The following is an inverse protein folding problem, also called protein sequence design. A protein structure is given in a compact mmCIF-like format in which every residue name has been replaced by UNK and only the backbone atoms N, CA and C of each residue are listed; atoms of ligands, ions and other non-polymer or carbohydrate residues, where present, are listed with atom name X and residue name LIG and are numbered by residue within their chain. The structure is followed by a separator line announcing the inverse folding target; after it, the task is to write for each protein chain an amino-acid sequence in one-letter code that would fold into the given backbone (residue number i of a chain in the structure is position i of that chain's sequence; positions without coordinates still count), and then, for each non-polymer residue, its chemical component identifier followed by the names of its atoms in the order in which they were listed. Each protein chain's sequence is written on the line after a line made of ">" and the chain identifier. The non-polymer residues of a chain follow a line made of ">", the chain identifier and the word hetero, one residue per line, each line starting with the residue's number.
data_IF_326569689342
#
_entry.id   IF_326569689342
#
_cell.length_a   1.000
_cell.length_b   1.000
_cell.length_c   1.000
_cell.angle_alpha   90.00
_cell.angle_beta   90.00
_cell.angle_gamma   90.00
#
_symmetry.space_group_name_H-M   'P 1'
#
loop_
_entity.id
_entity.type
_entity.pdbx_description
1 polymer ?
#
# COMPACT_ATOMS: atom_id res chain seq x y z
N UNK A 1 7.47 -12.89 19.59
CA UNK A 1 6.96 -12.41 18.15
C UNK A 1 8.37 -11.08 18.21
N UNK A 2 8.66 -10.81 17.07
CA UNK A 2 10.25 -10.08 17.23
C UNK A 2 9.22 -8.93 16.31
N UNK A 3 9.41 -7.66 16.83
CA UNK A 3 8.54 -6.66 15.80
C UNK A 3 9.94 -5.83 15.30
N UNK A 4 10.23 -4.95 14.20
CA UNK A 4 11.37 -4.22 14.49
C UNK A 4 10.80 -2.66 13.78
N UNK A 5 11.09 -2.15 14.37
CA UNK A 5 10.39 -0.77 14.51
C UNK A 5 11.16 0.51 15.04
N UNK A 6 10.88 1.44 13.95
CA UNK A 6 11.74 2.49 14.47
C UNK A 6 10.41 4.00 14.93
N UNK A 7 9.44 3.12 15.88
CA UNK A 7 8.07 3.66 16.70
C UNK A 7 7.58 3.89 15.09
N UNK A 8 6.60 4.79 14.84
CA UNK A 8 5.54 4.94 14.05
C UNK A 8 6.18 5.46 12.95
N UNK A 9 7.76 5.48 12.53
CA UNK A 9 8.55 6.37 10.89
C UNK A 9 9.21 4.81 10.48
N UNK A 10 8.84 3.97 10.77
CA UNK A 10 9.28 2.49 9.96
C UNK A 10 9.57 2.63 8.64
N UNK A 11 8.34 2.96 7.94
CA UNK A 11 8.06 2.97 6.52
C UNK A 11 9.46 4.06 6.25
N UNK A 12 9.16 5.43 6.34
CA UNK A 12 10.23 6.48 6.34
C UNK A 12 11.70 6.18 6.76
N UNK A 13 11.91 5.79 7.52
CA UNK A 13 13.25 5.37 7.55
C UNK A 13 13.85 3.87 7.01
N UNK A 14 13.13 2.89 6.32
CA UNK A 14 13.32 1.85 5.25
C UNK A 14 13.50 3.17 4.36
N UNK A 15 12.77 3.57 3.58
CA UNK A 15 13.08 4.47 2.05
C UNK A 15 14.41 4.82 2.13
N UNK A 16 14.24 6.40 3.14
CA UNK A 16 15.57 6.84 3.35
C UNK A 16 16.89 6.10 3.73
N UNK A 17 17.02 5.20 4.17
CA UNK A 17 18.50 3.65 3.74
C UNK A 17 18.28 3.10 2.80
N UNK A 18 17.42 2.48 2.15
CA UNK A 18 17.39 2.13 0.86
C UNK A 18 17.85 3.44 -0.48
N UNK A 19 17.26 4.45 -0.09
CA UNK A 19 17.69 5.79 -1.17
C UNK A 19 19.14 6.14 -0.70
N UNK A 20 19.78 6.03 0.28
CA UNK A 20 21.23 6.34 0.86
C UNK A 20 21.96 5.24 0.11
N UNK A 21 21.35 3.97 0.04
CA UNK A 21 22.19 3.02 -0.43
C UNK A 21 22.61 2.84 -2.21
N UNK A 22 20.92 3.51 -2.96
CA UNK A 22 21.52 3.65 -4.26
C UNK A 22 22.16 4.93 -4.50
N UNK A 23 22.11 6.08 -4.00
CA UNK A 23 23.34 6.79 -4.30
C UNK A 23 24.74 6.36 -3.97
N UNK A 24 24.99 5.88 -2.71
CA UNK A 24 26.29 5.16 -2.39
C UNK A 24 26.72 4.13 -3.80
N UNK A 25 25.85 3.63 -4.50
CA UNK A 25 26.28 2.88 -5.22
C UNK A 25 25.80 3.25 -6.78
N UNK A 26 25.87 5.02 -7.02
CA UNK A 26 25.75 5.23 -8.16
C UNK A 26 25.03 4.80 -9.09
N UNK A 27 23.14 4.81 -8.49
CA UNK A 27 22.21 4.37 -9.35
C UNK A 27 21.58 5.45 -9.78
N UNK A 28 21.50 5.14 -10.97
CA UNK A 28 20.49 6.86 -12.11
C UNK A 28 19.05 6.44 -11.26
N UNK A 29 19.05 7.91 -11.25
CA UNK A 29 17.45 8.26 -11.39
C UNK A 29 16.77 8.95 -11.95
N UNK A 30 15.83 8.55 -12.77
CA UNK A 30 15.06 9.81 -14.28
C UNK A 30 13.65 9.92 -13.26
N UNK A 31 13.93 11.17 -12.54
CA UNK A 31 12.85 11.30 -12.08
C UNK A 31 11.65 12.60 -12.83
N UNK A 32 10.60 12.53 -13.03
CA UNK A 32 9.24 13.05 -13.35
C UNK A 32 9.47 12.18 -14.93
N UNK A 33 9.55 10.44 -14.96
CA UNK A 33 9.36 9.66 -15.81
C UNK A 33 8.29 9.02 -16.04
N UNK A 34 7.36 8.92 -16.48
CA UNK A 34 6.19 8.12 -16.32
C UNK A 34 6.21 6.90 -17.01
N UNK A 35 6.40 5.83 -16.72
CA UNK A 35 5.94 4.44 -17.85
C UNK A 35 5.32 3.92 -18.50
N UNK A 36 4.76 4.03 -19.60
CA UNK A 36 3.53 3.83 -20.34
C UNK A 36 3.41 2.98 -21.03
N UNK A 37 4.67 1.82 -20.85
CA UNK A 37 4.54 0.62 -21.66
C UNK A 37 5.81 -0.23 -21.52
N UNK A 38 5.69 -1.56 -21.97
CA UNK A 38 6.64 -2.61 -21.70
C UNK A 38 7.17 -2.88 -23.12
N UNK A 39 8.47 -3.14 -23.58
CA UNK A 39 8.60 -3.24 -24.93
C UNK A 39 9.27 -5.25 -25.08
N UNK A 40 8.34 -5.38 -25.58
CA UNK A 40 8.58 -7.11 -25.80
C UNK A 40 8.94 -7.20 -27.20
N UNK A 41 9.49 -8.03 -27.25
CA UNK A 41 10.48 -8.55 -28.51
C UNK A 41 10.70 -10.43 -27.80
N UNK A 42 11.04 -11.49 -29.70
CA UNK A 42 10.92 -12.56 -28.83
C UNK A 42 10.27 -13.29 -28.01
N UNK A 43 9.76 -12.86 -27.38
CA UNK A 43 8.71 -13.89 -25.92
C UNK A 43 9.68 -13.53 -24.95
N UNK A 44 10.26 -11.60 -24.53
CA UNK A 44 11.29 -11.32 -23.65
C UNK A 44 11.03 -9.86 -23.57
N UNK A 45 11.30 -9.26 -22.33
CA UNK A 45 11.44 -8.36 -22.11
C UNK A 45 12.66 -7.23 -22.61
N UNK A 46 12.13 -6.42 -23.61
CA UNK A 46 13.39 -5.49 -23.83
C UNK A 46 13.67 -4.06 -23.40
N UNK A 47 12.87 -3.92 -22.29
CA UNK A 47 13.09 -2.27 -21.14
C UNK A 47 11.33 -1.70 -21.39
N UNK A 48 11.28 -0.81 -21.69
CA UNK A 48 9.73 0.32 -21.79
C UNK A 48 10.03 1.58 -22.11
N UNK A 49 8.99 1.99 -22.51
CA UNK A 49 8.43 3.29 -22.97
C UNK A 49 8.33 4.52 -21.84
N UNK A 50 8.90 5.52 -21.88
CA UNK A 50 8.21 6.35 -20.81
C UNK A 50 8.12 7.87 -21.49
N UNK A 51 6.97 8.59 -20.40
CA UNK A 51 6.69 10.03 -21.01
C UNK A 51 7.71 10.67 -19.95
N UNK A 52 8.46 11.87 -20.66
CA UNK A 52 9.00 12.50 -19.50
C UNK A 52 7.57 13.65 -19.24
N UNK A 53 7.20 13.81 -18.18
CA UNK A 53 6.27 14.72 -17.69
C UNK A 53 6.27 16.34 -17.88
N UNK A 54 7.61 16.89 -17.76
CA UNK A 54 7.79 17.70 -18.01
C UNK A 54 7.60 18.53 -19.75
N UNK A 55 8.31 17.61 -20.55
CA UNK A 55 8.27 17.98 -21.71
C UNK A 55 7.50 17.55 -22.66
N UNK A 56 6.72 16.52 -22.32
CA UNK A 56 5.81 15.59 -22.99
C UNK A 56 6.52 14.07 -23.86
N UNK A 57 7.79 14.00 -24.05
CA UNK A 57 8.34 13.59 -25.25
C UNK A 57 8.40 11.83 -24.43
N UNK A 58 8.79 10.72 -25.73
CA UNK A 58 8.69 9.68 -25.30
C UNK A 58 10.17 9.02 -25.34
N UNK A 59 10.42 8.24 -24.53
CA UNK A 59 12.02 7.96 -24.21
C UNK A 59 11.56 6.81 -24.20
N UNK A 60 13.05 5.98 -24.47
CA UNK A 60 12.89 4.15 -24.88
C UNK A 60 14.27 3.79 -23.68
N UNK A 61 13.71 3.43 -22.35
CA UNK A 61 14.95 2.61 -21.81
C UNK A 61 15.20 1.24 -22.27
N UNK A 62 16.10 0.84 -22.82
CA UNK A 62 16.46 -0.50 -22.94
C UNK A 62 17.58 -1.12 -21.89
N UNK A 63 16.95 -2.33 -21.27
CA UNK A 63 17.40 -2.75 -20.60
C UNK A 63 17.53 -4.56 -20.48
N UNK A 64 18.44 -5.09 -20.16
CA UNK A 64 18.45 -6.51 -20.30
C UNK A 64 17.87 -7.06 -18.83
N UNK A 65 17.47 -6.63 -18.17
CA UNK A 65 15.99 -6.87 -16.98
C UNK A 65 15.26 -5.65 -16.58
N UNK A 66 13.95 -5.70 -16.59
CA UNK A 66 13.04 -4.91 -16.11
C UNK A 66 12.66 -5.56 -14.97
N UNK A 67 12.41 -4.55 -14.08
CA UNK A 67 11.98 -4.66 -12.57
C UNK A 67 10.65 -3.41 -12.61
N UNK A 68 9.27 -4.19 -12.10
CA UNK A 68 8.44 -3.73 -11.69
C UNK A 68 8.48 -3.00 -10.29
N UNK A 69 8.43 -1.95 -9.67
CA UNK A 69 8.24 -1.66 -8.27
C UNK A 69 6.99 -1.15 -8.26
N UNK A 70 6.09 -0.37 -9.04
CA UNK A 70 5.16 0.46 -9.17
C UNK A 70 4.06 0.93 -8.09
N UNK A 71 3.76 -0.36 -6.93
CA UNK A 71 3.03 -0.08 -5.83
C UNK A 71 1.73 -0.48 -6.36
N UNK A 72 0.50 -0.21 -5.22
CA UNK A 72 -0.94 -0.53 -5.47
C UNK A 72 -1.62 0.49 -6.73
N UNK A 73 -2.77 -0.39 -6.75
CA UNK A 73 -3.92 0.97 -7.46
C UNK A 73 -4.86 1.34 -6.70
N UNK A 74 -4.81 2.30 -5.16
CA UNK A 74 -5.49 2.57 -4.70
C UNK A 74 -6.53 3.72 -5.29
N UNK A 75 -6.01 4.88 -6.10
CA UNK A 75 -6.72 5.47 -6.90
C UNK A 75 -7.57 5.44 -7.77
N UNK A 76 -8.21 4.18 -7.85
CA UNK A 76 -9.46 3.36 -8.39
C UNK A 76 -10.58 3.91 -7.62
N UNK A 77 -10.28 4.22 -6.16
CA UNK A 77 -11.29 4.48 -5.45
C UNK A 77 -11.10 5.79 -5.04
N UNK A 78 -12.25 6.79 -4.99
CA UNK A 78 -12.51 7.92 -4.65
C UNK A 78 -11.70 8.53 -3.39
N UNK A 79 -11.88 7.35 -1.83
CA UNK A 79 -11.10 7.24 -0.92
C UNK A 79 -10.22 6.28 -0.13
N UNK A 80 -8.93 6.95 -0.72
CA UNK A 80 -7.95 5.54 -0.28
C UNK A 80 -7.13 6.50 0.47
N UNK A 81 -5.61 5.91 1.10
CA UNK A 81 -4.92 6.14 2.03
C UNK A 81 -3.73 6.40 0.56
N UNK A 82 -3.73 5.78 -0.53
CA UNK A 82 -2.72 5.90 -1.90
C UNK A 82 -2.30 7.12 -2.24
N UNK A 83 -1.11 7.21 -2.61
CA UNK A 83 -0.54 8.60 -3.44
C UNK A 83 -1.12 8.88 -4.28
N UNK A 84 -1.07 10.31 -4.93
CA UNK A 84 -2.03 10.24 -6.52
C UNK A 84 -1.17 9.54 -7.53
N UNK A 85 -0.31 8.84 -7.43
CA UNK A 85 0.42 7.84 -7.80
C UNK A 85 0.65 6.87 -8.00
N UNK A 86 0.13 6.18 -7.33
CA UNK A 86 -0.93 4.70 -7.09
C UNK A 86 -2.04 4.56 -7.80
N UNK A 87 -2.09 4.49 -9.66
CA UNK A 87 -3.30 4.43 -10.33
C UNK A 87 -3.11 2.95 -10.65
N UNK A 88 -2.14 2.43 -10.78
CA UNK A 88 -2.00 1.03 -11.26
C UNK A 88 -1.60 0.82 -12.66
N UNK A 89 -0.77 2.20 -13.47
CA UNK A 89 -0.12 2.15 -14.33
C UNK A 89 0.64 0.92 -15.25
N UNK A 90 1.69 0.44 -13.49
CA UNK A 90 2.38 -0.21 -14.14
C UNK A 90 2.16 -1.62 -14.04
N UNK A 91 1.13 -2.17 -13.52
CA UNK A 91 0.68 -3.46 -13.86
C UNK A 91 -0.33 -3.75 -14.83
N UNK A 92 -1.09 -2.06 -15.27
CA UNK A 92 -1.82 -2.17 -16.63
C UNK A 92 -0.62 -2.49 -17.70
N UNK A 93 0.36 -1.60 -17.92
CA UNK A 93 1.57 -1.81 -18.92
C UNK A 93 1.67 -3.07 -18.93
N UNK A 94 2.17 -4.26 -17.94
CA UNK A 94 2.31 -5.29 -18.02
C UNK A 94 1.14 -6.30 -18.67
N UNK A 95 0.16 -6.42 -18.22
CA UNK A 95 -1.37 -6.59 -18.48
C UNK A 95 -1.51 -6.83 -19.92
N UNK A 96 -1.07 -5.15 -20.78
CA UNK A 96 -1.91 -4.50 -22.24
C UNK A 96 -0.58 -5.58 -22.77
N UNK A 97 0.83 -6.25 -22.04
CA UNK A 97 1.13 -6.90 -22.87
C UNK A 97 1.40 -8.86 -23.36
N UNK A 98 0.04 -8.94 -22.79
CA UNK A 98 -0.78 -10.43 -22.64
C UNK A 98 -0.05 -11.12 -20.73
N UNK A 99 0.49 -10.42 -19.73
CA UNK A 99 0.74 -11.07 -19.24
C UNK A 99 -0.83 -10.67 -18.10
N UNK A 100 -0.89 -12.19 -17.74
CA UNK A 100 -2.25 -12.67 -16.75
C UNK A 100 -1.94 -11.71 -15.52
N UNK A 101 -3.09 -10.82 -15.03
CA UNK A 101 -3.24 -10.86 -13.91
C UNK A 101 -3.70 -12.01 -12.64
N UNK A 102 -2.96 -11.69 -11.09
CA UNK A 102 -3.54 -12.84 -10.03
C UNK A 102 -3.86 -12.23 -9.44
N UNK A 103 -5.05 -12.63 -7.96
CA UNK A 103 -5.73 -12.22 -6.79
C UNK A 103 -6.17 -10.60 -7.17
N UNK A 104 -6.51 -9.77 -8.02
CA UNK A 104 -7.44 -8.79 -8.32
C UNK A 104 -8.58 -8.26 -7.44
N UNK A 105 -9.18 -9.19 -7.33
CA UNK A 105 -10.64 -9.25 -6.50
C UNK A 105 -9.93 -9.10 -4.99
N UNK A 106 -9.01 -9.12 -4.56
CA UNK A 106 -8.98 -8.98 -2.98
C UNK A 106 -7.76 -7.74 -2.98
N UNK A 107 -8.74 -6.48 -2.65
CA UNK A 107 -8.20 -5.39 -2.29
C UNK A 107 -8.52 -5.23 -0.71
N UNK A 108 -8.07 -4.75 0.01
CA UNK A 108 -7.89 -4.17 1.27
C UNK A 108 -7.85 -3.04 2.00
N UNK A 109 -9.51 -2.84 3.01
CA UNK A 109 -9.43 -1.70 3.39
C UNK A 109 -9.07 -1.51 4.82
N UNK A 110 -8.23 -0.79 4.95
CA UNK A 110 -7.90 0.03 6.20
C UNK A 110 -9.10 0.56 6.72
N UNK A 111 -9.46 0.16 8.05
CA UNK A 111 -10.61 0.61 8.92
C UNK A 111 -10.26 2.22 9.19
N UNK A 112 -9.22 3.19 9.43
CA UNK A 112 -8.57 3.97 10.33
C UNK A 112 -8.12 5.20 9.13
N UNK A 113 -9.01 5.37 8.27
CA UNK A 113 -8.82 6.11 7.19
C UNK A 113 -9.45 8.07 7.80
N UNK A 114 -9.09 9.15 7.67
CA UNK A 114 -9.33 10.35 7.89
C UNK A 114 -10.40 10.18 7.05
N UNK A 115 -11.81 10.68 7.41
CA UNK A 115 -12.82 10.97 7.00
C UNK A 115 -13.10 11.87 5.86
N UNK A 116 -13.19 11.40 4.70
CA UNK A 116 -13.45 12.67 3.42
C UNK A 116 -12.06 12.59 2.96
N UNK A 117 -11.04 12.47 3.69
CA UNK A 117 -9.31 12.45 2.96
C UNK A 117 -8.78 11.04 2.83
N UNK A 118 -9.10 9.91 3.50
CA UNK A 118 -8.93 8.56 3.27
C UNK A 118 -7.03 8.21 3.85
N UNK A 119 -6.56 9.75 4.58
CA UNK A 119 -5.25 9.67 5.17
C UNK A 119 -5.02 8.39 6.12
N UNK A 120 -4.49 8.08 6.16
CA UNK A 120 -4.74 6.56 7.22
C UNK A 120 -3.55 7.12 8.54
N UNK A 121 -4.70 6.92 9.51
CA UNK A 121 -4.26 6.69 10.88
C UNK A 121 -3.62 5.49 10.98
N UNK A 122 -2.65 5.32 11.88
CA UNK A 122 -1.90 3.96 12.07
C UNK A 122 -2.50 3.07 12.94
N UNK A 123 -2.75 1.96 12.73
CA UNK A 123 -3.05 1.05 13.52
C UNK A 123 -2.84 0.62 14.75
N UNK A 124 -1.53 1.16 15.29
CA UNK A 124 -1.22 1.38 16.57
C UNK A 124 -2.01 2.20 17.44
N UNK A 125 -3.13 3.14 17.13
CA UNK A 125 -3.95 3.72 17.94
C UNK A 125 -4.85 2.64 18.53
N UNK A 126 -5.23 1.79 17.90
CA UNK A 126 -6.05 0.58 18.76
C UNK A 126 -5.06 -0.46 19.47
N UNK A 127 -3.86 -0.54 18.98
CA UNK A 127 -3.21 -1.13 19.85
C UNK A 127 -2.57 -0.60 21.28
N UNK A 128 -2.59 1.14 21.55
CA UNK A 128 -2.57 1.81 22.18
C UNK A 128 -3.67 2.21 23.05
N UNK A 129 -4.78 1.66 22.44
CA UNK A 129 -5.78 1.53 23.30
C UNK A 129 -7.06 1.93 22.84
N UNK A 130 -7.25 2.47 21.48
CA UNK A 130 -7.97 3.34 20.87
C UNK A 130 -9.70 2.89 20.41
N UNK A 131 -10.60 3.58 21.04
CA UNK A 131 -12.19 2.87 21.10
C UNK A 131 -12.85 3.21 19.83
N UNK A 132 -13.62 2.55 19.29
CA UNK A 132 -14.18 3.09 18.22
C UNK A 132 -16.11 3.15 18.72
N UNK A 133 -16.09 4.21 18.14
CA UNK A 133 -17.53 4.61 18.52
C UNK A 133 -18.42 5.20 17.95
N UNK A 134 -19.59 4.69 17.81
CA UNK A 134 -21.01 4.85 16.88
C UNK A 134 -21.66 5.94 17.16
N UNK A 135 -22.46 6.70 17.06
CA UNK A 135 -23.16 7.73 17.26
C UNK A 135 -23.63 8.18 18.69
N UNK A 136 -24.46 7.00 18.51
CA UNK A 136 -24.67 6.95 20.22
C UNK A 136 -23.78 6.45 21.37
N UNK A 137 -22.44 6.39 21.09
CA UNK A 137 -21.44 6.73 22.07
C UNK A 137 -20.79 5.13 22.62
N UNK A 138 -21.69 4.16 21.28
CA UNK A 138 -21.15 3.00 21.91
C UNK A 138 -19.85 2.62 21.65
N UNK A 139 -19.23 1.57 22.23
CA UNK A 139 -18.30 0.72 21.54
C UNK A 139 -18.78 -0.82 20.80
N UNK A 140 -18.98 0.00 19.87
CA UNK A 140 -19.70 -1.06 18.46
C UNK A 140 -18.80 -2.56 18.42
N UNK A 141 -17.50 -2.57 18.49
CA UNK A 141 -16.77 -3.60 18.24
C UNK A 141 -17.39 -4.30 18.62
N UNK A 142 -17.59 -4.76 20.23
CA UNK A 142 -18.10 -5.47 21.52
C UNK A 142 -19.02 -6.66 20.51
N UNK A 143 -19.89 -5.94 19.68
CA UNK A 143 -21.65 -7.02 18.69
C UNK A 143 -20.25 -7.10 17.97
N UNK A 144 -19.33 -7.12 17.23
CA UNK A 144 -18.74 -7.86 16.19
C UNK A 144 -18.12 -8.47 16.29
N UNK A 145 -16.87 -8.69 17.21
CA UNK A 145 -15.57 -8.90 17.78
C UNK A 145 -15.56 -8.83 19.40
N UNK A 146 -16.68 -9.59 19.90
CA UNK A 146 -16.79 -10.04 21.41
C UNK A 146 -15.35 -10.27 22.40
N UNK A 147 -14.41 -11.14 21.76
CA UNK A 147 -13.15 -11.01 22.80
C UNK A 147 -12.05 -10.40 22.11
N UNK A 148 -11.68 -9.94 21.10
CA UNK A 148 -10.54 -8.97 20.84
C UNK A 148 -11.18 -7.76 20.04
N UNK A 149 -12.35 -7.25 20.34
CA UNK A 149 -13.09 -5.84 20.19
C UNK A 149 -12.01 -5.07 18.98
N UNK A 150 -11.52 -4.07 19.13
CA UNK A 150 -11.23 -2.93 18.22
C UNK A 150 -9.49 -3.53 18.08
N UNK A 151 -8.96 -4.66 18.71
CA UNK A 151 -8.11 -5.00 18.07
C UNK A 151 -8.86 -6.37 16.91
N UNK A 152 -9.89 -6.40 16.41
CA UNK A 152 -9.84 -7.33 15.69
C UNK A 152 -9.31 -7.07 13.68
N UNK A 153 -8.83 -8.06 13.14
CA UNK A 153 -7.93 -7.78 11.78
C UNK A 153 -8.71 -6.83 11.01
N UNK A 154 -7.86 -6.11 10.21
CA UNK A 154 -8.66 -5.03 9.26
C UNK A 154 -9.88 -4.81 8.67
N UNK A 155 -9.86 -6.24 7.72
CA UNK A 155 -11.29 -7.05 7.33
C UNK A 155 -12.73 -6.87 8.04
N UNK A 156 -12.43 -7.42 9.43
CA UNK A 156 -13.30 -7.61 10.23
C UNK A 156 -13.93 -5.90 10.88
N UNK A 157 -12.79 -5.13 11.40
CA UNK A 157 -12.99 -4.20 11.71
C UNK A 157 -13.83 -2.81 10.29
N UNK A 158 -13.13 -2.89 9.34
CA UNK A 158 -13.82 -2.11 8.27
C UNK A 158 -15.22 -2.95 7.54
N UNK A 159 -15.32 -4.10 8.17
CA UNK A 159 -16.78 -4.02 7.43
C UNK A 159 -17.63 -3.86 8.71
N UNK A 160 -17.27 -4.08 9.80
CA UNK A 160 -18.13 -3.57 10.86
C UNK A 160 -18.58 -1.80 11.12
N UNK A 161 -17.51 -0.93 10.53
CA UNK A 161 -17.93 -0.01 10.29
C UNK A 161 -18.87 0.04 9.42
N UNK A 162 -18.48 -0.34 8.16
CA UNK A 162 -19.67 -0.45 7.42
C UNK A 162 -21.19 -0.93 7.52
N UNK A 163 -21.47 -1.80 8.27
CA UNK A 163 -22.36 -2.31 8.42
C UNK A 163 -23.14 -1.17 9.60
N UNK A 164 -22.14 -0.38 10.82
CA UNK A 164 -22.42 0.33 11.54
C UNK A 164 -23.36 1.73 10.37
N UNK A 165 -22.66 1.82 9.87
CA UNK A 165 -22.83 2.69 8.85
C UNK A 165 -23.97 2.86 7.80
N UNK A 166 -24.48 1.54 7.46
CA UNK A 166 -25.77 1.14 6.88
C UNK A 166 -26.63 1.15 7.88
N UNK A 167 -26.54 0.82 9.01
CA UNK A 167 -27.92 0.94 9.83
C UNK A 167 -27.98 1.91 10.46
N UNK A 168 -27.50 3.25 10.04
CA UNK A 168 -27.27 4.98 10.19
C UNK A 168 -26.53 5.30 11.69
N UNK A 169 -25.80 4.16 12.16
CA UNK A 169 -25.06 4.50 13.05
C UNK A 169 -24.09 5.81 13.19
N UNK A 170 -23.71 6.04 11.78
CA UNK A 170 -22.60 7.22 11.77
C UNK A 170 -22.91 8.49 12.13
N UNK A 171 -21.49 8.99 12.78
CA UNK A 171 -21.66 10.30 13.57
C UNK A 171 -22.31 11.58 12.57
N UNK A 172 -23.09 12.44 13.32
CA UNK A 172 -24.36 12.88 12.56
C UNK A 172 -24.95 13.07 11.38
N UNK A 173 -25.13 11.62 11.53
CA UNK A 173 -26.01 10.86 10.36
C UNK A 173 -24.78 10.76 8.86
N UNK A 174 -23.73 10.93 8.92
CA UNK A 174 -22.63 10.68 7.87
C UNK A 174 -22.29 9.82 7.86
N UNK A 175 -20.77 9.35 7.14
CA UNK A 175 -20.45 8.27 6.83
C UNK A 175 -18.92 7.88 7.16
N UNK A 176 -19.15 8.20 8.68
CA UNK A 176 -18.03 7.94 9.44
C UNK A 176 -18.31 7.73 10.92
N UNK A 177 -17.16 7.11 11.40
CA UNK A 177 -16.79 6.71 13.19
C UNK A 177 -16.49 7.60 13.83
N UNK A 178 -16.59 7.32 15.02
CA UNK A 178 -15.07 8.09 15.96
C UNK A 178 -13.90 6.77 16.22
N UNK A 179 -12.70 7.45 16.18
CA UNK A 179 -11.74 6.52 17.05
C UNK A 179 -11.74 7.72 18.03
N UNK A 180 -11.54 7.06 19.35
CA UNK A 180 -11.17 7.37 20.78
C UNK A 180 -9.92 7.80 21.18
N UNK A 181 -9.04 8.13 21.75
CA UNK A 181 -7.76 7.77 22.25
C UNK A 181 -7.81 8.59 23.69
N UNK A 182 -8.66 9.44 24.04
CA UNK A 182 -8.34 10.30 24.56
C UNK A 182 -8.20 9.52 26.36
N UNK A 183 -7.60 10.06 27.10
CA UNK A 183 -7.10 9.39 28.38
C UNK A 183 -8.29 9.23 29.59
N UNK A 184 -9.29 10.00 29.25
CA UNK A 184 -10.83 9.58 30.29
C UNK A 184 -11.32 7.82 29.25
N UNK A 185 -11.61 7.96 28.07
CA UNK A 185 -11.87 7.13 27.60
C UNK A 185 -11.02 5.79 27.68
N UNK A 186 -10.33 6.02 26.77
CA UNK A 186 -9.21 4.78 27.45
C UNK A 186 -9.34 3.95 28.70
N UNK A 187 -8.76 5.06 29.66
CA UNK A 187 -8.39 4.50 31.14
C UNK A 187 -9.86 3.88 31.41
N UNK A 188 -11.22 4.54 31.23
CA UNK A 188 -12.64 4.09 31.57
C UNK A 188 -12.93 2.39 30.94
N UNK A 189 -12.38 1.97 29.66
CA UNK A 189 -12.36 0.75 29.48
C UNK A 189 -11.34 -0.48 29.58
N UNK A 190 -10.05 0.40 30.20
CA UNK A 190 -8.89 -0.44 30.98
C UNK A 190 -9.52 -1.17 32.22
N UNK A 191 -10.42 -0.02 32.97
CA UNK A 191 -10.47 -0.23 33.94
C UNK A 191 -11.98 -1.57 33.76
N UNK A 192 -13.07 -1.68 33.16
CA UNK A 192 -13.74 -2.62 32.41
C UNK A 192 -13.64 -3.33 32.22
N UNK A 193 -12.52 -3.84 31.37
CA UNK A 193 -11.52 -4.97 31.82
C UNK A 193 -10.37 -5.48 32.65
N UNK A 194 -10.94 -4.64 33.70
CA UNK A 194 -10.03 -4.95 35.04
C UNK A 194 -8.57 -5.19 34.39
N UNK A 195 -8.05 -4.29 33.45
CA UNK A 195 -6.87 -3.87 33.20
C UNK A 195 -5.97 -2.42 34.41
N UNK A 196 -4.61 -3.24 34.94
CA UNK A 196 -4.34 -2.15 35.98
C UNK A 196 -3.62 -1.34 35.07
N UNK A 197 -3.61 -1.11 33.94
CA UNK A 197 -2.33 -0.04 32.54
C UNK A 197 -3.19 1.12 33.18
N UNK A 198 -2.28 2.49 32.90
CA UNK A 198 -3.34 3.57 32.86
C UNK A 198 -2.52 4.59 31.73
N UNK A 199 -3.29 4.86 31.08
CA UNK A 199 -2.89 6.05 29.76
C UNK A 199 -3.16 7.48 30.14
N UNK A 200 -2.08 8.74 30.23
CA UNK A 200 -2.05 9.96 30.00
C UNK A 200 -1.97 9.95 28.77
N UNK A 201 -1.49 11.92 28.82
CA UNK A 201 -1.65 12.67 27.24
C UNK A 201 -0.07 12.82 27.03
N UNK A 202 0.74 12.94 28.10
CA UNK A 202 2.12 12.40 27.40
C UNK A 202 2.65 10.88 27.08
N UNK A 203 2.09 9.96 28.03
CA UNK A 203 2.26 8.75 27.29
C UNK A 203 1.31 8.74 25.90
N UNK A 204 0.35 9.20 25.42
CA UNK A 204 0.23 9.37 24.12
C UNK A 204 0.95 10.10 23.15
N UNK A 205 1.29 11.63 23.31
CA UNK A 205 2.32 11.99 22.76
C UNK A 205 3.30 11.63 22.46
N UNK A 206 4.26 10.73 23.22
CA UNK A 206 5.21 10.10 22.85
C UNK A 206 5.01 8.40 22.40
N UNK A 207 4.14 8.24 22.43
CA UNK A 207 3.35 6.89 21.62
C UNK A 207 2.97 6.89 20.26
N UNK A 208 2.38 7.94 20.02
CA UNK A 208 1.78 8.40 18.47
C UNK A 208 1.91 9.87 18.05
N UNK A 209 3.36 10.41 18.16
CA UNK A 209 3.13 11.76 18.14
C UNK A 209 3.29 12.26 16.64
N UNK A 210 3.53 11.51 15.54
CA UNK A 210 3.11 11.53 13.98
C UNK A 210 1.34 11.81 14.08
N UNK A 211 1.05 10.55 14.44
CA UNK A 211 -0.31 10.28 14.50
C UNK A 211 -1.16 11.92 14.80
N UNK A 212 -1.11 12.21 15.56
CA UNK A 212 -1.14 13.52 16.30
C UNK A 212 -1.50 14.56 15.50
N UNK A 213 -0.25 15.08 15.01
CA UNK A 213 0.30 15.99 14.27
C UNK A 213 -0.67 15.59 12.60
N UNK A 214 -0.39 14.51 12.22
CA UNK A 214 -1.68 14.44 10.96
C UNK A 214 -2.83 14.59 11.24
N UNK A 215 -3.38 14.05 12.39
CA UNK A 215 -4.78 14.55 12.61
C UNK A 215 -5.25 15.98 13.01
N UNK A 216 -4.37 16.87 13.50
CA UNK A 216 -4.29 18.59 13.45
C UNK A 216 -4.05 19.19 12.45
N UNK A 217 -3.19 18.50 11.76
CA UNK A 217 -2.73 18.98 10.07
C UNK A 217 -3.96 19.04 8.88
N UNK A 218 -3.94 17.81 8.77
CA UNK A 218 -5.08 17.64 7.80
C UNK A 218 -6.89 17.04 8.28
N UNK A 219 -7.21 16.73 9.44
CA UNK A 219 -8.32 17.16 9.85
C UNK A 219 -8.91 18.19 11.01
N UNK A 220 -8.12 19.51 11.10
CA UNK A 220 -8.37 19.97 12.46
C UNK A 220 -9.11 19.46 14.04
N UNK A 221 -8.69 18.61 13.99
CA UNK A 221 -8.88 17.82 15.46
C UNK A 221 -7.78 17.17 16.43
N UNK A 222 -7.84 18.10 17.88
CA UNK A 222 -6.92 17.21 18.10
C UNK A 222 -7.14 15.90 19.17
N UNK A 223 -6.70 14.99 18.99
CA UNK A 223 -7.12 13.58 19.39
C UNK A 223 -6.95 13.68 21.00
N UNK A 224 -6.32 14.41 21.66
CA UNK A 224 -5.99 14.59 23.02
C UNK A 224 -6.87 15.37 23.54
N UNK A 225 -8.53 15.57 22.72
CA UNK A 225 -9.28 16.42 23.37
C UNK A 225 -10.82 16.13 22.95
N UNK A 226 -10.64 15.81 21.71
CA UNK A 226 -11.50 15.30 21.20
C UNK A 226 -11.42 13.65 19.91
N UNK A 227 -12.49 13.21 19.69
CA UNK A 227 -12.17 11.90 18.17
C UNK A 227 -11.99 12.04 17.44
N UNK A 228 -11.09 11.35 16.85
CA UNK A 228 -10.95 11.48 15.29
C UNK A 228 -12.62 10.70 14.52
N UNK A 229 -12.31 11.52 13.75
CA UNK A 229 -13.20 11.21 12.51
C UNK A 229 -12.93 10.11 11.34
N UNK A 230 -13.20 8.64 11.62
CA UNK A 230 -12.49 7.50 10.84
C UNK A 230 -13.83 6.98 10.00
N UNK A 231 -13.38 6.60 8.35
CA UNK A 231 -13.75 5.35 7.70
C UNK A 231 -12.70 4.89 7.23
N UNK A 232 -13.34 3.58 6.54
CA UNK A 232 -12.59 2.61 6.18
C UNK A 232 -12.23 3.28 4.80
N UNK A 233 -10.84 3.25 4.29
CA UNK A 233 -10.09 3.76 3.02
C UNK A 233 -9.53 2.61 2.34
N UNK A 234 -9.79 2.46 0.97
CA UNK A 234 -8.97 1.23 -0.11
C UNK A 234 -7.35 1.68 0.35
N UNK A 235 -6.89 0.38 0.60
CA UNK A 235 -5.12 0.65 1.22
C UNK A 235 -3.74 -0.07 0.90
N UNK A 236 -4.45 -1.33 0.42
CA UNK A 236 -3.62 -2.11 0.03
C UNK A 236 -4.18 -3.29 -1.38
N UNK A 237 -4.00 -3.10 -2.29
CA UNK A 237 -3.76 -4.61 -3.24
C UNK A 237 -2.70 -6.03 -3.12
N UNK A 238 -3.98 -6.96 -2.47
CA UNK A 238 -3.15 -8.32 -2.55
C UNK A 238 -2.59 -9.15 -3.88
N UNK A 239 -3.41 -8.99 -4.95
CA UNK A 239 -3.24 -9.03 -5.70
C UNK A 239 -1.92 -8.21 -6.93
N UNK A 240 -1.49 -8.80 -8.31
CA UNK A 240 -1.19 -8.15 -9.31
C UNK A 240 -0.46 -8.77 -10.14
N UNK A 241 0.61 -8.39 -10.47
CA UNK A 241 1.57 -9.21 -11.61
C UNK A 241 1.88 -10.23 -11.15
N UNK A 242 1.91 -11.78 -11.28
CA UNK A 242 2.47 -12.96 -10.87
C UNK A 242 3.56 -13.21 -10.86
N UNK A 243 4.13 -13.10 -10.00
CA UNK A 243 5.71 -13.75 -9.82
C UNK A 243 6.18 -15.13 -8.72
N UNK A 244 7.38 -15.87 -9.09
CA UNK A 244 7.65 -17.09 -8.33
C UNK A 244 8.30 -16.35 -7.05
N UNK A 245 9.06 -16.65 -6.34
CA UNK A 245 9.72 -15.92 -5.07
C UNK A 245 11.29 -15.73 -5.21
N UNK A 246 11.11 -15.53 -6.17
CA UNK A 246 13.03 -14.97 -6.88
C UNK A 246 11.99 -13.86 -7.87
N UNK A 247 10.72 -13.03 -7.48
CA UNK A 247 10.27 -11.95 -8.60
C UNK A 247 10.20 -12.39 -9.68
N UNK A 248 10.56 -13.23 -10.37
CA UNK A 248 10.46 -13.26 -11.99
C UNK A 248 8.96 -13.58 -12.43
N UNK A 249 8.71 -12.87 -13.47
CA UNK A 249 7.01 -12.49 -13.46
C UNK A 249 6.93 -14.12 -14.58
N UNK A 250 5.65 -14.27 -14.33
CA UNK A 250 4.91 -15.91 -14.33
C UNK A 250 4.09 -15.63 -15.73
N UNK A 251 3.61 -16.30 -16.40
CA UNK A 251 2.55 -16.09 -17.74
C UNK A 251 1.86 -16.88 -17.95
N UNK A 252 1.82 -18.66 -16.51
CA UNK A 252 0.84 -19.40 -16.59
C UNK A 252 0.82 -20.17 -15.37
N UNK A 253 -0.22 -21.31 -15.63
CA UNK A 253 -0.30 -21.91 -14.20
C UNK A 253 0.96 -22.99 -13.97
N UNK A 254 1.83 -22.63 -15.26
CA UNK A 254 2.65 -24.17 -15.34
C UNK A 254 3.89 -23.60 -15.02
N UNK A 255 3.83 -22.43 -14.11
CA UNK A 255 4.98 -20.95 -13.80
C UNK A 255 6.05 -21.03 -14.72
N UNK A 256 5.40 -21.06 -15.69
CA UNK A 256 6.64 -20.46 -17.28
C UNK A 256 7.00 -18.93 -16.74
N UNK A 257 8.26 -18.80 -17.01
CA UNK A 257 8.91 -17.64 -16.48
C UNK A 257 8.98 -16.88 -17.58
N UNK A 258 8.72 -15.15 -17.77
CA UNK A 258 9.01 -14.23 -18.67
C UNK A 258 10.35 -13.84 -18.71
N UNK A 259 11.30 -14.52 -19.52
CA UNK A 259 12.42 -13.75 -19.72
C UNK A 259 12.89 -12.44 -19.72
N UNK A 260 13.54 -11.81 -18.05
CA UNK A 260 13.78 -10.01 -18.58
C UNK A 260 12.80 -9.78 -17.84
N UNK A 261 11.50 -9.74 -17.07
CA UNK A 261 10.74 -9.50 -16.52
C UNK A 261 10.92 -9.66 -15.55
N UNK A 262 10.60 -8.98 -14.49
CA UNK A 262 10.06 -8.82 -12.86
C UNK A 262 9.39 -7.96 -12.16
N UNK A 263 8.75 -8.53 -10.85
CA UNK A 263 8.17 -7.53 -10.28
C UNK A 263 8.31 -7.77 -8.74
N UNK A 264 8.45 -6.85 -8.34
CA UNK A 264 8.15 -7.17 -6.77
C UNK A 264 7.64 -5.95 -6.16
N UNK A 265 6.84 -6.16 -4.50
CA UNK A 265 6.09 -5.19 -3.49
C UNK A 265 4.97 -5.19 -4.38
N UNK A 266 4.32 -4.52 -3.74
CA UNK A 266 2.71 -4.13 -3.78
C UNK A 266 2.29 -4.43 -5.12
N UNK A 267 2.66 -3.99 -6.38
CA UNK A 267 2.71 -4.66 -8.08
C UNK A 267 2.55 -5.83 -8.58
N UNK A 268 2.83 -6.80 -7.61
CA UNK A 268 3.47 -8.17 -7.58
C UNK A 268 2.84 -8.85 -6.73
N UNK A 269 2.65 -10.37 -7.29
CA UNK A 269 1.40 -11.31 -6.31
C UNK A 269 2.10 -12.51 -6.66
N UNK A 270 3.26 -12.79 -5.34
CA UNK A 270 3.32 -13.76 -5.00
C UNK A 270 2.82 -14.79 -3.94
N UNK A 271 1.20 -14.28 -3.93
CA UNK A 271 0.55 -14.76 -3.04
C UNK A 271 0.69 -15.07 -1.80
N UNK A 272 1.37 -14.30 -1.02
CA UNK A 272 1.96 -14.84 0.67
C UNK A 272 0.94 -13.74 1.17
N UNK A 273 0.33 -12.72 0.52
CA UNK A 273 -1.12 -12.03 1.61
C UNK A 273 -2.42 -12.92 1.58
N UNK A 274 -2.61 -13.68 0.59
CA UNK A 274 -4.12 -13.86 0.58
C UNK A 274 -4.71 -13.14 0.55
N UNK A 275 -6.31 -13.52 1.14
CA UNK A 275 -7.53 -12.52 0.53
C UNK A 275 -7.09 -11.06 1.57
N UNK A 276 -6.11 -11.32 2.50
CA UNK A 276 -6.51 -10.08 3.46
C UNK A 276 -5.14 -9.79 4.45
N UNK A 277 -3.96 -9.46 3.92
CA UNK A 277 -2.70 -8.76 4.67
C UNK A 277 -2.48 -8.88 5.90
N UNK A 278 -2.12 -8.92 6.55
CA UNK A 278 -1.47 -9.03 8.06
C UNK A 278 -0.80 -7.65 8.13
N UNK A 279 -1.41 -6.64 9.22
CA UNK A 279 -0.13 -5.56 9.47
C UNK A 279 1.26 -5.48 9.04
N UNK A 280 2.02 -4.55 8.94
CA UNK A 280 3.48 -4.80 9.19
C UNK A 280 3.80 -5.59 7.50
N UNK A 281 3.40 -6.62 7.03
CA UNK A 281 3.83 -7.18 6.02
C UNK A 281 4.01 -6.89 4.69
N UNK A 282 3.42 -5.68 4.46
CA UNK A 282 4.03 -5.48 3.36
C UNK A 282 4.80 -4.60 3.34
N UNK A 283 5.77 -3.95 4.10
CA UNK A 283 7.50 -3.55 4.50
C UNK A 283 7.80 -4.95 4.16
N UNK A 284 7.79 -5.87 4.59
CA UNK A 284 8.49 -7.38 4.79
C UNK A 284 8.81 -8.07 3.41
N UNK A 285 7.06 -8.06 2.49
CA UNK A 285 7.21 -8.71 1.34
C UNK A 285 8.18 -7.66 0.40
N UNK A 286 8.19 -6.49 0.48
CA UNK A 286 9.03 -5.41 -0.38
C UNK A 286 10.56 -5.35 -0.37
N UNK A 287 10.86 -5.90 1.24
CA UNK A 287 12.53 -6.10 1.42
C UNK A 287 12.84 -7.50 1.05
N UNK A 288 11.67 -8.35 0.80
CA UNK A 288 12.47 -9.87 1.21
C UNK A 288 12.38 -10.38 -0.19
N UNK A 289 11.12 -9.67 -1.30
CA UNK A 289 11.23 -9.73 -2.85
C UNK A 289 11.73 -8.93 -3.27
N UNK A 290 12.43 -7.96 -2.87
CA UNK A 290 12.65 -6.68 -3.73
C UNK A 290 14.06 -7.00 -3.86
N UNK A 291 15.02 -8.47 -2.48
CA UNK A 291 16.18 -8.20 -2.32
C UNK A 291 16.52 -9.51 -3.18
N UNK A 292 15.39 -10.74 -2.90
CA UNK A 292 15.44 -11.78 -3.85
C UNK A 292 15.70 -11.40 -5.86
N UNK A 293 14.57 -10.67 -5.76
CA UNK A 293 14.57 -10.21 -7.25
C UNK A 293 15.90 -9.51 -7.74
N UNK A 294 16.58 -8.75 -6.95
CA UNK A 294 17.77 -8.05 -7.28
C UNK A 294 18.93 -9.03 -7.62
N UNK A 295 19.04 -10.05 -6.61
CA UNK A 295 19.85 -10.90 -6.69
C UNK A 295 19.89 -11.97 -7.92
N UNK A 296 18.60 -12.59 -7.95
CA UNK A 296 18.23 -13.25 -9.64
C UNK A 296 18.67 -11.93 -10.73
N UNK A 297 18.40 -10.87 -10.59
CA UNK A 297 18.64 -9.96 -11.55
C UNK A 297 19.88 -10.10 -12.03
N UNK A 298 20.58 -10.16 -11.02
CA UNK A 298 22.33 -9.38 -11.01
C UNK A 298 22.64 -11.16 -11.49
N UNK A 299 22.17 -12.35 -11.22
CA UNK A 299 22.23 -13.63 -11.84
C UNK A 299 22.12 -13.52 -13.27
N UNK A 300 21.21 -13.51 -13.56
CA UNK A 300 20.41 -13.32 -15.26
C UNK A 300 21.38 -12.55 -15.96
N UNK A 301 21.74 -11.11 -15.56
CA UNK A 301 22.55 -10.06 -16.55
C UNK A 301 23.51 -10.25 -16.73
N UNK A 302 24.40 -11.60 -16.16
CA UNK A 302 25.85 -11.83 -16.72
C UNK A 302 25.85 -12.86 -17.68
N UNK A 303 24.62 -13.42 -18.17
CA UNK A 303 24.87 -14.23 -19.63
C UNK A 303 23.76 -14.09 -20.35
N UNK A 304 22.85 -13.01 -19.55
CA UNK A 304 21.93 -12.48 -20.71
C UNK A 304 22.25 -11.43 -22.00
N UNK A 305 22.13 -11.33 -22.89
CA UNK A 305 22.03 -10.17 -23.91
C UNK A 305 20.96 -8.98 -24.01
N UNK A 306 21.45 -8.21 -24.71
CA UNK A 306 20.10 -6.92 -24.70
C UNK A 306 18.96 -7.46 -25.80
N UNK A 307 17.68 -7.39 -25.33
CA UNK A 307 16.45 -8.06 -26.37
C UNK A 307 16.57 -6.82 -27.58
N UNK A 308 16.70 -7.25 -28.48
CA UNK A 308 16.48 -6.36 -29.89
C UNK A 308 15.44 -5.42 -29.13
N UNK A 309 15.29 -3.67 -29.58
CA UNK A 309 14.30 -3.14 -29.27
C UNK A 309 13.22 -3.63 -30.62
N UNK A 310 11.75 -3.35 -30.66
CA UNK A 310 10.99 -3.60 -31.38
C UNK A 310 10.82 -2.54 -32.38
N UNK A 311 10.81 -2.55 -33.79
CA UNK A 311 10.88 -1.88 -34.75
C UNK A 311 10.39 -0.41 -34.54
N UNK A 312 9.01 -0.11 -33.89
CA UNK A 312 8.39 0.83 -34.00
C UNK A 312 7.66 1.22 -32.40
N UNK A 313 8.54 0.79 -31.20
CA UNK A 313 8.29 0.84 -29.57
C UNK A 313 7.27 2.00 -29.10
N UNK A 314 7.29 2.68 -29.75
CA UNK A 314 6.39 3.78 -29.24
C UNK A 314 5.22 4.08 -30.38
N UNK A 315 5.17 3.33 -30.93
CA UNK A 315 3.90 3.73 -32.05
C UNK A 315 2.18 3.39 -31.97
N UNK A 316 2.27 2.65 -30.33
CA UNK A 316 0.56 2.56 -29.82
C UNK A 316 0.83 3.62 -29.16
N UNK A 317 1.60 4.50 -28.19
CA UNK A 317 1.31 4.62 -27.01
C UNK A 317 1.30 6.56 -28.14
N UNK A 318 1.52 7.28 -28.86
CA UNK A 318 2.13 7.85 -30.10
C UNK A 318 0.27 8.05 -30.56
N UNK A 319 0.31 6.91 -31.15
CA UNK A 319 -1.34 6.51 -31.71
C UNK A 319 -2.84 7.08 -31.06
N UNK A 320 -2.11 6.60 -29.41
CA UNK A 320 -3.15 6.86 -27.82
C UNK A 320 -3.06 8.61 -27.94
N UNK A 321 -2.06 9.42 -27.55
CA UNK A 321 -1.45 10.69 -27.77
C UNK A 321 -2.39 11.43 -28.38
N UNK A 322 -2.35 10.99 -29.47
CA UNK A 322 -3.32 11.57 -30.83
C UNK A 322 -4.79 11.45 -30.82
N UNK A 323 -5.13 10.39 -30.00
CA UNK A 323 -6.57 10.39 -29.78
C UNK A 323 -7.00 11.01 -28.39
N UNK A 324 -6.56 11.11 -27.50
CA UNK A 324 -6.60 12.48 -26.59
C UNK A 324 -6.38 14.16 -27.05
#
# INVERSE_FOLDING_TARGET
>A
TRTCAAADRTGHMILQTLYQQCIKNNVKFFDEFHVVDVMMNNGAAAGVVAIQLGTGELHIFQGKATLFATGGWGRVWRITSNAHTLTGDGAAAVYRRGVPMQDMEFYQFHPTGLYGLGVLLTEGIRGEGGILLNRHGERFMVKYAPKIKDLASRDVVSRSIYLELREGNGIGGKDYVHLDIRPETVNRYLAEAGESRRVDNDYIRKALAETLDVCRTYAGVDPLTEPMPIQPTAHYAMGGIPTNVDAEVVIDENWTVLPGLYAAGECACVSCHGANRLGTNSLVDLVVFGRRGGMKIAEYVKGADFVPIPANPTADIEAEMKRI
#
